data_IF_009257958404
#
_entry.id   IF_009257958404
#
_cell.length_a   1.000
_cell.length_b   1.000
_cell.length_c   1.000
_cell.angle_alpha   90.00
_cell.angle_beta   90.00
_cell.angle_gamma   90.00
#
_symmetry.space_group_name_H-M   'P 1'
#
loop_
_entity.id
_entity.type
_entity.pdbx_description
1 polymer ?
#
# COMPACT_ATOMS: atom_id res chain seq x y z
N UNK A 1 -8.29 -10.73 0.91
CA UNK A 1 -7.38 -9.59 1.44
C UNK A 1 -5.72 -9.98 1.71
N UNK A 2 -5.79 -10.99 2.47
CA UNK A 2 -4.41 -11.59 2.76
C UNK A 2 -3.49 -12.07 1.57
N UNK A 3 -4.01 -12.12 0.06
CA UNK A 3 -3.22 -13.13 -0.68
C UNK A 3 -2.89 -12.02 -1.93
N UNK A 4 -3.47 -10.77 -1.83
CA UNK A 4 -3.18 -9.66 -2.69
C UNK A 4 -2.17 -8.88 -2.43
N UNK A 5 -1.48 -8.40 -1.18
CA UNK A 5 -0.49 -7.90 -0.97
C UNK A 5 0.97 -8.65 -1.34
N UNK A 6 0.76 -9.96 -1.15
CA UNK A 6 1.46 -10.91 -1.10
C UNK A 6 2.14 -11.46 -2.58
N UNK A 7 1.54 -10.98 -3.61
CA UNK A 7 1.63 -11.11 -5.15
C UNK A 7 2.68 -9.60 -5.55
N UNK A 8 2.01 -8.60 -5.28
CA UNK A 8 2.83 -7.57 -5.15
C UNK A 8 4.59 -7.20 -4.54
N UNK A 9 4.57 -7.60 -3.57
CA UNK A 9 6.03 -8.00 -2.58
C UNK A 9 6.53 -9.21 -2.96
N UNK A 10 5.94 -10.63 -3.63
CA UNK A 10 6.65 -11.21 -3.79
C UNK A 10 7.48 -10.94 -5.37
N UNK A 11 7.46 -10.40 -5.63
CA UNK A 11 7.63 -10.56 -7.59
C UNK A 11 8.55 -8.75 -7.56
N UNK A 12 8.31 -7.95 -6.52
CA UNK A 12 9.46 -6.81 -5.96
C UNK A 12 10.97 -7.82 -5.52
N UNK A 13 10.38 -9.05 -4.50
CA UNK A 13 11.47 -9.74 -4.13
C UNK A 13 12.03 -10.24 -4.89
N UNK A 14 11.73 -11.14 -6.28
CA UNK A 14 12.05 -12.14 -7.20
C UNK A 14 13.40 -11.07 -7.86
N UNK A 15 13.48 -10.02 -8.22
CA UNK A 15 14.12 -9.60 -8.52
C UNK A 15 15.53 -8.63 -8.06
N UNK A 16 15.45 -8.73 -6.49
CA UNK A 16 16.14 -8.81 -5.73
C UNK A 16 17.19 -10.01 -5.01
N UNK A 17 16.75 -11.39 -6.06
CA UNK A 17 17.53 -12.88 -5.20
C UNK A 17 18.34 -12.88 -5.92
N UNK A 18 19.25 -12.20 -6.70
CA UNK A 18 20.55 -12.22 -7.87
C UNK A 18 21.35 -11.32 -7.31
N UNK A 19 21.38 -10.48 -6.26
CA UNK A 19 22.62 -9.46 -5.57
C UNK A 19 22.72 -10.50 -4.69
N UNK A 20 23.78 -10.50 -4.27
CA UNK A 20 24.68 -10.85 -2.93
C UNK A 20 24.60 -9.98 -1.88
N UNK A 21 23.89 -8.61 -2.23
CA UNK A 21 23.70 -7.83 -0.85
C UNK A 21 22.23 -7.68 -0.92
N UNK A 22 21.03 -8.54 -0.32
CA UNK A 22 20.01 -8.54 -0.10
C UNK A 22 19.41 -6.83 -0.11
N UNK A 23 18.94 -6.03 -1.29
CA UNK A 23 18.78 -4.89 -0.96
C UNK A 23 17.51 -4.73 0.35
N UNK A 24 16.53 -5.78 0.07
CA UNK A 24 15.31 -5.69 1.18
C UNK A 24 15.59 -6.87 1.93
N UNK A 25 15.16 -6.12 3.66
CA UNK A 25 14.90 -7.17 4.80
C UNK A 25 13.27 -7.97 3.93
N UNK A 26 13.39 -8.77 3.38
CA UNK A 26 12.30 -9.57 2.81
C UNK A 26 11.30 -9.94 4.45
N UNK A 27 12.14 -10.59 5.53
CA UNK A 27 11.33 -10.81 6.69
C UNK A 27 10.74 -9.88 7.67
N UNK A 28 11.47 -8.96 7.98
CA UNK A 28 10.97 -7.27 8.03
C UNK A 28 10.11 -7.12 7.43
N UNK A 29 10.03 -6.78 6.10
CA UNK A 29 8.86 -6.14 5.01
C UNK A 29 7.49 -6.91 4.94
N UNK A 30 7.70 -8.52 5.10
CA UNK A 30 6.61 -9.28 4.93
C UNK A 30 5.87 -8.86 6.86
N UNK A 31 6.85 -8.83 8.26
CA UNK A 31 6.33 -8.26 9.61
C UNK A 31 5.12 -7.08 9.46
N UNK A 32 5.97 -6.02 8.50
CA UNK A 32 5.24 -4.72 8.96
C UNK A 32 3.68 -4.84 7.58
N UNK A 33 3.84 -5.98 6.74
CA UNK A 33 2.81 -5.46 5.69
C UNK A 33 1.52 -6.43 6.58
N UNK A 34 1.89 -7.36 7.38
CA UNK A 34 0.80 -8.46 7.99
C UNK A 34 0.39 -7.17 9.56
N UNK A 35 1.27 -5.99 10.15
CA UNK A 35 0.83 -5.14 11.07
C UNK A 35 -0.15 -4.15 10.32
N UNK A 36 -0.09 -3.93 8.92
CA UNK A 36 -0.22 -3.04 8.35
C UNK A 36 -1.96 -3.55 7.80
N UNK A 37 -2.16 -4.69 7.22
CA UNK A 37 -3.30 -5.23 7.06
C UNK A 37 -4.01 -5.53 8.51
N UNK A 38 -3.43 -5.64 9.81
CA UNK A 38 -4.25 -5.88 10.99
C UNK A 38 -4.71 -4.08 11.52
N UNK A 39 -3.74 -3.19 10.84
CA UNK A 39 -4.15 -1.85 11.32
C UNK A 39 -5.54 -1.21 10.17
N UNK A 40 -5.58 -1.53 9.39
CA UNK A 40 -6.84 -1.39 8.60
C UNK A 40 -8.02 -1.84 8.75
N UNK A 41 -7.42 -3.24 8.41
CA UNK A 41 -8.94 -4.45 8.78
C UNK A 41 -9.67 -3.81 9.58
N UNK A 42 -9.46 -3.86 11.24
CA UNK A 42 -9.68 -3.33 12.75
C UNK A 42 -10.28 -2.45 12.64
N UNK A 43 -9.72 -1.39 11.83
CA UNK A 43 -9.97 0.25 12.19
C UNK A 43 -11.12 0.88 11.25
N UNK A 44 -11.22 0.05 9.65
CA UNK A 44 -12.22 0.71 9.02
C UNK A 44 -13.30 -0.16 8.82
N UNK A 45 -13.35 -1.02 8.92
CA UNK A 45 -14.96 -2.11 8.45
C UNK A 45 -15.78 -2.04 9.94
N UNK A 46 -15.93 -1.83 11.09
CA UNK A 46 -16.94 -1.29 11.92
C UNK A 46 -18.43 -1.07 11.55
N UNK A 47 -18.14 -0.07 10.43
CA UNK A 47 -19.34 0.56 9.52
C UNK A 47 -19.57 0.24 8.19
N UNK A 48 -20.14 0.27 7.43
CA UNK A 48 -20.56 0.39 6.09
C UNK A 48 -19.82 1.72 5.69
N UNK A 49 -18.92 1.20 4.47
CA UNK A 49 -17.94 1.99 4.01
C UNK A 49 -18.06 2.28 2.76
N UNK A 50 -18.45 3.42 1.72
CA UNK A 50 -18.93 3.84 0.88
C UNK A 50 -17.37 4.30 0.07
N UNK A 51 -17.43 3.70 -1.15
CA UNK A 51 -16.10 3.65 -2.07
C UNK A 51 -15.49 5.11 -2.14
N UNK A 52 -16.47 5.68 -2.31
CA UNK A 52 -16.03 7.54 -2.59
C UNK A 52 -15.34 7.83 -1.55
N UNK A 53 -15.62 7.41 0.02
CA UNK A 53 -14.90 7.87 1.39
C UNK A 53 -13.41 7.13 1.20
N UNK A 54 -13.44 5.64 0.58
CA UNK A 54 -12.30 5.60 0.85
C UNK A 54 -11.84 5.81 -0.36
N UNK A 55 -11.82 6.00 -1.68
CA UNK A 55 -11.09 7.23 -2.11
C UNK A 55 -10.43 8.59 -1.77
N UNK A 56 -11.67 9.19 -1.35
CA UNK A 56 -10.99 10.28 -0.43
C UNK A 56 -10.12 10.19 0.88
N UNK A 57 -10.16 9.30 1.45
CA UNK A 57 -9.22 8.83 2.16
C UNK A 57 -7.99 8.65 2.21
N UNK A 58 -7.40 7.77 0.99
CA UNK A 58 -6.52 7.29 0.18
C UNK A 58 -5.62 8.63 -0.35
N UNK A 59 -6.23 9.60 -0.82
CA UNK A 59 -5.88 10.31 -1.37
C UNK A 59 -5.66 11.95 -0.30
N UNK A 60 -5.84 11.72 1.25
CA UNK A 60 -5.87 12.30 1.40
C UNK A 60 -4.29 11.68 2.88
N UNK A 61 -4.17 10.22 2.46
CA UNK A 61 -3.02 9.27 3.73
C UNK A 61 -1.88 9.33 2.61
N UNK A 62 -1.93 8.89 1.16
CA UNK A 62 -1.21 8.91 0.32
C UNK A 62 0.08 9.74 0.07
N UNK A 63 0.09 10.97 -0.33
CA UNK A 63 1.02 11.70 -0.11
C UNK A 63 1.89 11.65 1.36
N UNK A 64 1.13 11.63 2.03
CA UNK A 64 2.21 11.35 3.53
C UNK A 64 3.44 9.89 3.39
N UNK A 65 2.75 8.98 2.81
CA UNK A 65 3.78 7.99 2.66
C UNK A 65 4.54 8.07 1.08
N UNK A 66 4.09 8.50 0.16
CA UNK A 66 4.27 8.66 -1.34
C UNK A 66 5.20 10.58 -0.97
N UNK A 67 6.72 10.09 -0.27
CA UNK A 67 7.37 11.49 -0.36
C UNK A 67 8.90 10.94 0.43
N UNK A 68 9.53 12.44 -0.54
CA UNK A 68 10.96 12.09 0.23
C UNK A 68 11.34 11.65 2.00
N UNK A 69 10.64 12.36 2.52
CA UNK A 69 10.90 12.53 4.09
C UNK A 69 10.36 10.87 3.97
N UNK A 70 9.45 10.19 3.87
CA UNK A 70 8.80 9.01 4.56
C UNK A 70 9.97 7.87 3.37
N UNK A 71 10.15 7.74 2.41
CA UNK A 71 10.74 6.65 1.21
C UNK A 71 12.03 7.26 1.49
N UNK A 72 12.54 8.02 2.01
CA UNK A 72 14.64 8.28 1.88
C UNK A 72 14.42 8.76 0.59
N UNK A 73 13.80 8.76 -0.40
CA UNK A 73 14.04 8.87 -1.78
C UNK A 73 12.55 9.58 -2.68
N UNK A 74 12.78 10.04 -3.66
CA UNK A 74 11.54 11.04 -4.33
C UNK A 74 10.95 9.77 -5.20
N UNK A 75 9.32 10.12 -4.66
CA UNK A 75 8.38 8.72 -5.30
C UNK A 75 8.69 8.52 -6.51
N UNK A 76 8.34 7.94 -7.33
CA UNK A 76 8.30 7.39 -8.79
C UNK A 76 7.43 8.41 -9.22
N UNK A 77 7.80 8.83 -10.28
CA UNK A 77 7.25 9.68 -11.43
C UNK A 77 5.94 8.60 -11.66
N UNK A 78 4.81 10.05 -11.86
CA UNK A 78 3.32 9.46 -12.05
C UNK A 78 2.75 8.21 -10.91
N UNK A 79 3.23 8.15 -9.65
CA UNK A 79 2.86 7.68 -8.79
C UNK A 79 1.47 7.83 -8.78
N UNK A 80 0.47 8.88 -8.48
CA UNK A 80 -0.55 9.35 -7.95
C UNK A 80 -0.89 9.56 -9.04
N UNK A 81 -1.31 9.26 -10.11
CA UNK A 81 -2.08 8.71 -11.68
C UNK A 81 -2.26 7.92 -11.64
N UNK A 82 -1.50 6.71 -11.49
CA UNK A 82 -1.24 5.54 -11.85
C UNK A 82 -2.40 4.76 -10.05
N UNK A 83 -2.24 4.82 -8.95
CA UNK A 83 -3.23 4.90 -8.03
C UNK A 83 -4.62 5.67 -8.30
N UNK A 84 -4.84 6.75 -8.65
CA UNK A 84 -6.00 7.25 -8.96
C UNK A 84 -6.77 5.79 -10.11
N UNK A 85 -5.89 5.70 -11.31
CA UNK A 85 -6.57 5.07 -12.02
C UNK A 85 -6.85 3.46 -11.20
N UNK A 86 -6.31 3.31 -10.44
CA UNK A 86 -6.35 1.67 -9.63
C UNK A 86 -7.82 1.86 -9.00
N UNK A 87 -7.33 3.31 -8.30
CA UNK A 87 -8.82 3.55 -7.30
C UNK A 87 -10.04 4.08 -8.67
N UNK A 88 -9.90 4.29 -9.73
CA UNK A 88 -11.31 4.61 -10.24
C UNK A 88 -11.92 3.05 -11.34
N UNK A 89 -10.79 2.08 -10.90
CA UNK A 89 -10.93 0.89 -11.84
C UNK A 89 -11.41 -0.25 -10.46
N UNK A 90 -11.07 -0.35 -9.66
CA UNK A 90 -10.91 -1.27 -8.59
C UNK A 90 -12.07 -0.62 -7.90
N UNK A 91 -11.96 0.80 -7.00
CA UNK A 91 -13.34 1.09 -6.39
C UNK A 91 -14.58 1.38 -6.94
N UNK A 92 -14.89 0.59 -7.42
CA UNK A 92 -16.04 1.15 -8.60
C UNK A 92 -17.32 1.52 -7.45
N UNK A 93 -18.42 2.14 -7.62
CA UNK A 93 -19.17 2.50 -6.62
C UNK A 93 -20.04 2.12 -6.16
N UNK A 94 -19.49 1.47 -5.06
CA UNK A 94 -20.00 0.53 -3.82
C UNK A 94 -20.30 0.91 -2.91
N UNK A 95 -21.19 0.41 -2.25
CA UNK A 95 -22.20 1.44 -1.39
C UNK A 95 -21.47 0.82 0.13
N UNK A 96 -21.22 -0.28 -0.04
CA UNK A 96 -20.80 -1.39 1.36
C UNK A 96 -19.04 -1.88 0.92
N UNK A 97 -17.78 -1.31 0.59
CA UNK A 97 -16.71 -2.08 0.79
C UNK A 97 -16.51 -2.68 1.89
N UNK A 98 -17.07 -3.16 2.72
CA UNK A 98 -16.92 -3.67 4.04
C UNK A 98 -17.84 -5.07 3.93
N UNK A 99 -18.29 -5.14 2.47
CA UNK A 99 -18.79 -6.35 2.61
C UNK A 99 -18.26 -7.26 1.92
N UNK A 100 -18.02 -8.94 2.37
CA UNK A 100 -17.27 -9.82 1.73
C UNK A 100 -17.33 -9.96 0.51
N UNK A 101 -18.60 -9.37 -0.35
CA UNK A 101 -18.29 -9.80 -1.59
C UNK A 101 -17.58 -8.21 -2.72
N UNK A 102 -18.04 -7.42 -1.82
CA UNK A 102 -17.16 -5.87 -2.37
C UNK A 102 -15.30 -6.37 -2.55
N UNK A 103 -15.19 -6.63 -1.23
CA UNK A 103 -13.48 -6.95 -0.64
C UNK A 103 -13.19 -7.98 -1.57
N UNK A 104 -13.99 -9.10 -1.80
CA UNK A 104 -13.29 -10.00 -3.35
C UNK A 104 -12.85 -9.31 -4.61
N UNK A 105 -14.08 -8.53 -4.61
CA UNK A 105 -14.25 -7.99 -6.49
C UNK A 105 -12.80 -6.78 -6.05
N UNK A 106 -12.65 -6.33 -5.48
CA UNK A 106 -11.94 -4.80 -4.99
C UNK A 106 -10.23 -5.65 -4.98
N UNK A 107 -10.66 -7.09 -4.46
CA UNK A 107 -9.26 -7.83 -4.38
C UNK A 107 -8.59 -8.65 -5.59
N UNK A 108 -9.69 -9.00 -6.64
CA UNK A 108 -9.48 -9.76 -7.81
C UNK A 108 -8.91 -8.27 -9.00
N UNK A 109 -9.68 -7.37 -8.80
CA UNK A 109 -9.50 -6.08 -9.65
C UNK A 109 -8.36 -5.62 -9.41
N UNK A 110 -7.38 -5.07 -7.81
CA UNK A 110 -6.11 -4.86 -8.06
C UNK A 110 -4.91 -6.26 -8.05
N UNK A 111 -5.54 -7.25 -7.91
CA UNK A 111 -4.52 -8.04 -8.50
C UNK A 111 -4.56 -8.35 -9.70
N UNK A 112 -5.63 -7.74 -10.44
CA UNK A 112 -5.58 -7.76 -11.86
C UNK A 112 -4.59 -6.83 -12.38
N UNK A 113 -4.66 -5.50 -12.07
CA UNK A 113 -4.07 -4.60 -11.89
C UNK A 113 -2.22 -4.55 -11.82
N UNK A 114 -2.02 -5.81 -10.81
CA UNK A 114 -0.62 -5.18 -10.29
C UNK A 114 0.37 -5.64 -11.44
N UNK A 115 0.37 -6.77 -12.19
CA UNK A 115 1.51 -6.70 -13.31
C UNK A 115 1.91 -5.67 -13.88
N UNK A 116 1.21 -4.56 -14.37
CA UNK A 116 1.50 -3.49 -14.97
C UNK A 116 2.16 -2.33 -13.94
N UNK A 117 1.58 -2.22 -12.47
CA UNK A 117 1.97 -1.67 -11.46
C UNK A 117 3.63 -2.14 -11.08
N UNK A 118 3.53 -3.44 -11.51
CA UNK A 118 5.18 -3.85 -11.31
C UNK A 118 5.98 -3.75 -12.52
N UNK A 119 5.53 -3.83 -13.77
CA UNK A 119 6.57 -3.18 -14.91
C UNK A 119 6.88 -1.93 -14.69
N UNK A 120 5.94 -1.29 -14.43
CA UNK A 120 6.32 0.50 -14.14
C UNK A 120 6.95 0.58 -13.32
N UNK A 121 6.91 0.43 -12.21
CA UNK A 121 7.96 0.65 -10.75
C UNK A 121 8.94 -0.55 -10.27
N UNK A 122 8.81 -1.28 -10.75
CA UNK A 122 10.43 -2.46 -10.39
C UNK A 122 11.52 -1.45 -11.17
N UNK A 123 11.65 -0.84 -12.03
CA UNK A 123 13.08 -0.78 -12.11
C UNK A 123 13.52 0.78 -10.99
N UNK A 124 12.36 1.55 -10.49
CA UNK A 124 12.41 2.29 -9.80
C UNK A 124 13.04 1.52 -8.06
N UNK A 125 12.18 0.57 -7.85
CA UNK A 125 12.11 0.00 -7.06
C UNK A 125 13.69 -0.73 -6.78
N UNK A 126 14.03 -1.44 -8.10
CA UNK A 126 15.55 -1.55 -8.34
C UNK A 126 16.57 -0.61 -7.83
N UNK A 127 16.20 0.42 -8.38
CA UNK A 127 17.41 1.63 -8.05
C UNK A 127 17.66 2.21 -6.96
N UNK A 128 16.42 2.23 -5.96
CA UNK A 128 16.29 2.99 -4.61
C UNK A 128 16.15 1.56 -3.47
N UNK A 129 15.90 0.79 -3.60
CA UNK A 129 15.26 -0.21 -2.64
C UNK A 129 16.18 -0.12 -1.34
N UNK A 130 17.69 0.20 -1.59
CA UNK A 130 18.13 0.56 -0.49
C UNK A 130 18.06 1.31 0.52
N UNK A 131 17.93 2.58 -0.71
CA UNK A 131 17.13 3.44 0.87
C UNK A 131 15.91 3.64 1.35
N UNK A 132 14.88 2.55 0.51
CA UNK A 132 13.71 2.36 1.18
C UNK A 132 13.93 1.40 2.15
N UNK A 133 14.55 0.23 2.07
CA UNK A 133 14.93 -0.65 3.72
C UNK A 133 15.47 0.04 4.39
N UNK A 134 16.03 1.19 4.29
CA UNK A 134 16.42 1.81 5.23
C UNK A 134 16.16 3.09 5.95
N UNK A 135 15.43 3.68 5.10
CA UNK A 135 14.10 4.45 5.95
C UNK A 135 12.91 3.63 6.24
N UNK A 136 12.58 2.72 5.31
CA UNK A 136 11.25 2.68 5.89
C UNK A 136 11.32 1.13 6.84
N UNK A 137 12.00 0.07 6.25
CA UNK A 137 11.67 -0.85 6.71
C UNK A 137 12.46 -0.95 7.91
N UNK A 138 13.69 -0.88 7.69
CA UNK A 138 14.94 -1.13 8.97
C UNK A 138 14.11 -0.24 10.63
N UNK A 139 14.00 1.17 10.04
CA UNK A 139 13.33 1.86 10.90
C UNK A 139 11.96 1.79 10.83
N UNK A 140 10.93 1.31 10.89
CA UNK A 140 9.72 0.41 10.51
C UNK A 140 8.69 0.71 12.33
N UNK A 141 9.80 0.52 13.51
CA UNK A 141 9.66 0.68 14.66
C UNK A 141 9.33 2.37 14.62
N UNK A 142 9.86 3.30 14.50
CA UNK A 142 9.96 4.36 14.67
C UNK A 142 8.99 5.54 13.75
N UNK A 143 8.74 4.76 12.61
CA UNK A 143 7.74 5.09 11.67
C UNK A 143 5.88 4.69 11.51
N UNK A 144 5.94 2.95 12.46
CA UNK A 144 4.58 2.89 12.73
C UNK A 144 3.78 3.54 13.28
N UNK A 145 4.48 4.64 14.42
CA UNK A 145 3.16 5.55 15.49
C UNK A 145 2.50 6.56 14.44
N UNK A 146 3.41 6.87 13.47
CA UNK A 146 2.92 8.12 12.61
C UNK A 146 1.99 7.57 11.33
N UNK A 147 2.50 6.50 11.01
CA UNK A 147 1.59 5.35 9.92
C UNK A 147 -0.13 4.93 10.35
N UNK A 148 0.04 5.01 11.88
CA UNK A 148 -1.16 4.09 12.54
C UNK A 148 -1.42 6.22 12.74
N UNK A 149 -0.95 7.07 13.10
CA UNK A 149 -2.17 8.28 13.06
C UNK A 149 -2.86 8.34 11.63
N UNK A 150 -1.98 7.96 10.51
CA UNK A 150 -2.67 8.47 9.39
C UNK A 150 -3.77 7.56 8.92
N UNK A 151 -3.57 6.25 9.69
CA UNK A 151 -4.83 4.95 9.52
C UNK A 151 -6.32 5.84 10.59
N UNK A 152 -5.85 6.12 11.04
CA UNK A 152 -6.78 6.64 12.14
C UNK A 152 -7.22 8.29 11.91
N UNK A 153 -6.39 8.62 11.26
CA UNK A 153 -7.15 10.08 10.51
C UNK A 153 -8.32 9.86 9.06
N UNK A 154 -7.60 8.76 8.48
CA UNK A 154 -8.66 7.92 7.41
C UNK A 154 -9.53 7.87 8.42
N UNK A 155 -9.97 7.05 9.14
CA UNK A 155 -11.10 6.72 9.83
C UNK A 155 -11.73 7.36 10.29
N UNK A 156 -11.78 8.61 10.96
CA UNK A 156 -12.20 9.94 11.46
C UNK A 156 -12.78 10.49 10.42
N UNK A 157 -11.82 10.68 8.80
CA UNK A 157 -12.18 10.98 7.53
C UNK A 157 -13.37 10.07 7.18
N UNK A 158 -13.23 8.71 7.44
CA UNK A 158 -14.42 7.86 6.16
C UNK A 158 -15.33 7.65 7.04
N UNK A 159 -15.55 8.04 8.37
CA UNK A 159 -17.08 7.94 9.20
C UNK A 159 -17.42 9.17 9.34
N UNK A 160 -17.08 10.08 9.65
CA UNK A 160 -17.72 11.80 9.25
C UNK A 160 -18.18 11.91 7.46
#
# INVERSE_FOLDING_TARGET
>A
MQKLLYAVVFFILSAAAHSDERCFDYKKGKAILKELEGMVEYTLCAEPLPAERVRSGINAVLPRVMNKAFLGVDPPDNWQAMVNEVQQTCLKDHGNLCSDAAQREVEACVSAQLPALILFWAPWFAEHCEAINKAVILNWKQKKPQVQQWINAFKQQAIN
#
